data_IF_207818280711
#
_entry.id   IF_207818280711
#
_cell.length_a   1.000
_cell.length_b   1.000
_cell.length_c   1.000
_cell.angle_alpha   90.00
_cell.angle_beta   90.00
_cell.angle_gamma   90.00
#
_symmetry.space_group_name_H-M   'P 1'
#
loop_
_entity.id
_entity.type
_entity.pdbx_description
1 polymer ?
#
# COMPACT_ATOMS: atom_id res chain seq x y z
N UNK A 1 15.74 9.37 24.60
CA UNK A 1 14.18 9.43 23.55
C UNK A 1 14.34 8.21 23.18
N UNK A 2 13.59 7.43 22.73
CA UNK A 2 13.86 5.84 22.10
C UNK A 2 12.84 6.43 20.88
N UNK A 3 13.38 5.96 19.71
CA UNK A 3 12.79 5.99 17.96
C UNK A 3 12.53 4.67 17.61
N UNK A 4 10.99 4.36 17.37
CA UNK A 4 11.13 2.79 17.06
C UNK A 4 11.66 2.44 15.17
N UNK A 5 11.95 3.92 14.56
CA UNK A 5 12.02 3.99 13.45
C UNK A 5 11.16 2.91 12.30
N UNK A 6 9.64 3.82 12.05
CA UNK A 6 9.34 2.86 10.99
C UNK A 6 9.70 2.55 9.65
N UNK A 7 10.78 3.44 9.36
CA UNK A 7 11.31 2.97 8.35
C UNK A 7 12.66 2.06 7.80
N UNK A 8 13.12 1.62 9.23
CA UNK A 8 14.15 0.60 9.15
C UNK A 8 13.58 -0.54 9.65
N UNK A 9 12.61 -0.52 10.89
CA UNK A 9 12.38 -1.58 11.45
C UNK A 9 11.65 -2.59 10.61
N UNK A 10 11.77 -3.88 11.10
CA UNK A 10 11.04 -4.87 10.81
C UNK A 10 9.55 -5.33 10.84
N UNK A 11 9.19 -4.88 12.44
CA UNK A 11 8.33 -4.96 12.97
C UNK A 11 7.03 -4.25 12.12
N UNK A 12 8.03 -3.16 11.72
CA UNK A 12 6.60 -2.60 10.80
C UNK A 12 5.95 -3.91 9.91
N UNK A 13 6.59 -4.26 8.86
CA UNK A 13 6.24 -5.47 7.95
C UNK A 13 5.81 -6.21 8.41
N UNK A 14 6.52 -6.80 9.49
CA UNK A 14 5.82 -8.33 10.38
C UNK A 14 4.54 -8.38 10.99
N UNK A 15 3.89 -6.85 11.61
CA UNK A 15 2.67 -6.90 11.93
C UNK A 15 2.09 -7.51 10.61
N UNK A 16 2.04 -6.54 9.56
CA UNK A 16 1.21 -7.05 8.57
C UNK A 16 1.22 -8.47 8.01
N UNK A 17 2.59 -8.74 8.15
CA UNK A 17 2.48 -10.26 7.69
C UNK A 17 1.80 -11.07 9.01
N UNK A 18 1.91 -10.87 10.06
CA UNK A 18 0.93 -11.43 11.06
C UNK A 18 -0.43 -11.71 10.94
N UNK A 19 -0.86 -10.25 10.37
CA UNK A 19 -2.40 -9.90 10.75
C UNK A 19 -3.28 -9.85 9.40
N UNK A 20 -2.76 -8.39 9.05
CA UNK A 20 -3.31 -8.03 8.04
C UNK A 20 -3.21 -8.94 6.32
N UNK A 21 -2.03 -9.01 5.96
CA UNK A 21 -2.40 -10.42 5.16
C UNK A 21 -3.07 -11.63 5.36
N UNK A 22 -3.32 -12.59 6.40
CA UNK A 22 -3.84 -13.50 6.79
C UNK A 22 -5.35 -12.82 6.54
N UNK A 23 -5.76 -11.95 7.47
CA UNK A 23 -7.09 -11.42 7.09
C UNK A 23 -7.50 -11.24 5.97
N UNK A 24 -7.09 -10.55 5.11
CA UNK A 24 -7.18 -10.69 3.33
C UNK A 24 -7.58 -11.90 2.93
N UNK A 25 -6.20 -12.46 2.93
CA UNK A 25 -6.46 -14.18 2.39
C UNK A 25 -7.72 -14.93 2.75
N UNK A 26 -7.95 -14.76 4.21
CA UNK A 26 -9.64 -15.13 4.71
C UNK A 26 -10.68 -14.55 4.00
N UNK A 27 -10.16 -13.21 4.39
CA UNK A 27 -11.51 -12.63 4.06
C UNK A 27 -12.13 -12.43 2.02
N UNK A 28 -11.14 -12.84 1.72
CA UNK A 28 -10.86 -12.99 0.13
C UNK A 28 -11.40 -14.48 0.30
N UNK A 29 -11.27 -15.40 0.80
CA UNK A 29 -11.28 -16.78 0.67
C UNK A 29 -10.19 -17.19 -0.29
N UNK A 30 -9.43 -17.01 -0.12
CA UNK A 30 -8.27 -17.02 -1.05
C UNK A 30 -8.18 -16.98 -2.53
N UNK A 31 -9.37 -15.73 -3.34
CA UNK A 31 -9.64 -15.59 -4.78
C UNK A 31 -9.03 -14.32 -5.20
N UNK A 32 -8.39 -13.87 -3.94
CA UNK A 32 -7.74 -12.61 -4.78
C UNK A 32 -6.77 -12.68 -5.70
N UNK A 33 -6.70 -11.95 -6.54
CA UNK A 33 -5.82 -11.68 -7.53
C UNK A 33 -4.81 -10.98 -7.91
N UNK A 34 -5.25 -9.38 -6.90
CA UNK A 34 -4.65 -7.92 -7.27
C UNK A 34 -5.10 -7.57 -5.66
N UNK A 35 -3.73 -7.60 -5.46
CA UNK A 35 -3.70 -6.51 -3.91
C UNK A 35 -2.65 -5.29 -4.37
N UNK A 36 -3.61 -3.90 -4.09
CA UNK A 36 -3.20 -2.09 -4.10
C UNK A 36 -2.92 -1.85 -3.20
N UNK A 37 -1.84 -1.04 -2.81
CA UNK A 37 -1.68 -0.53 -1.83
C UNK A 37 -0.63 1.01 -2.09
N UNK A 38 -1.45 1.68 -1.26
CA UNK A 38 -0.50 3.08 -1.39
C UNK A 38 1.07 2.87 -0.44
N UNK A 39 1.86 3.57 -1.06
CA UNK A 39 3.10 3.18 -0.50
C UNK A 39 3.52 4.77 0.19
N UNK A 40 4.01 4.45 1.90
CA UNK A 40 4.35 5.32 2.71
C UNK A 40 5.89 4.90 3.33
N UNK A 41 5.35 4.36 4.42
CA UNK A 41 6.71 3.44 5.23
C UNK A 41 6.41 2.36 4.34
N UNK A 42 6.00 1.87 3.24
CA UNK A 42 6.18 0.24 2.68
C UNK A 42 6.05 -0.67 3.55
N UNK A 43 5.38 -0.59 4.62
CA UNK A 43 5.23 -1.95 5.54
C UNK A 43 4.00 -2.43 5.70
N UNK A 44 2.99 -2.10 5.07
CA UNK A 44 1.53 -2.86 4.96
C UNK A 44 1.73 -3.16 3.22
N UNK A 45 2.06 -2.80 2.43
CA UNK A 45 3.23 -3.71 1.04
C UNK A 45 3.71 -4.86 1.18
N UNK A 46 4.74 -4.33 2.10
CA UNK A 46 6.10 -5.36 2.38
C UNK A 46 5.63 -6.50 3.43
N UNK A 47 4.70 -6.70 3.98
CA UNK A 47 4.02 -7.24 5.33
C UNK A 47 2.83 -8.37 4.22
N UNK A 48 2.06 -7.57 4.00
CA UNK A 48 0.84 -8.24 2.74
C UNK A 48 1.31 -9.20 1.73
N UNK A 49 3.02 -8.65 0.82
CA UNK A 49 2.45 -9.08 -0.25
C UNK A 49 3.70 -10.69 0.27
N UNK A 50 4.95 -10.31 1.26
CA UNK A 50 4.98 -11.84 1.29
C UNK A 50 4.01 -12.87 1.73
N UNK A 51 3.47 -12.47 2.84
CA UNK A 51 2.42 -13.40 3.08
C UNK A 51 1.10 -14.27 1.96
N UNK A 52 0.86 -12.76 0.91
CA UNK A 52 0.03 -13.23 -0.26
C UNK A 52 1.18 -14.26 -1.05
N UNK A 53 1.96 -13.55 -1.55
CA UNK A 53 2.73 -14.52 -2.20
C UNK A 53 3.02 -15.96 -2.12
N UNK A 54 2.99 -16.08 -0.92
CA UNK A 54 3.36 -17.54 0.40
C UNK A 54 2.27 -18.45 -0.28
N UNK A 55 1.22 -17.87 -0.26
CA UNK A 55 -0.19 -18.41 -0.38
C UNK A 55 -0.25 -18.72 -1.79
N UNK A 56 -0.07 -17.78 -2.81
CA UNK A 56 -0.27 -17.90 -4.31
C UNK A 56 0.58 -16.94 -4.92
N UNK A 57 1.66 -17.50 -5.59
CA UNK A 57 2.61 -16.51 -6.27
C UNK A 57 2.35 -15.64 -7.10
N UNK A 58 1.03 -16.51 -7.92
CA UNK A 58 0.17 -15.66 -8.84
C UNK A 58 0.06 -14.04 -9.01
N UNK A 59 -0.34 -13.83 -7.76
CA UNK A 59 -1.38 -12.44 -6.73
C UNK A 59 -0.34 -11.45 -7.59
N UNK A 60 -0.99 -10.51 -8.05
CA UNK A 60 -0.21 -9.42 -8.59
C UNK A 60 0.15 -8.84 -7.07
N UNK A 61 0.78 -7.71 -7.15
CA UNK A 61 1.34 -6.52 -5.65
C UNK A 61 1.92 -5.54 -6.49
N UNK A 62 0.40 -4.73 -6.28
CA UNK A 62 0.77 -3.43 -7.33
C UNK A 62 0.60 -2.18 -6.07
N UNK A 63 1.89 -1.37 -5.70
CA UNK A 63 1.99 0.05 -5.58
C UNK A 63 1.33 1.17 -6.18
N UNK A 64 1.06 1.93 -4.86
CA UNK A 64 0.34 3.24 -5.61
C UNK A 64 1.50 4.26 -5.04
N UNK A 65 1.77 5.15 -5.93
CA UNK A 65 2.36 6.33 -5.38
C UNK A 65 2.12 7.81 -6.27
N UNK A 66 2.44 9.00 -5.61
CA UNK A 66 2.11 10.28 -6.25
C UNK A 66 2.79 10.65 -7.63
N UNK A 67 2.06 11.40 -8.70
CA UNK A 67 2.63 11.95 -9.47
C UNK A 67 3.70 12.76 -9.17
N UNK A 68 5.07 13.43 -9.79
CA UNK A 68 5.80 14.11 -9.53
C UNK A 68 5.23 15.47 -9.29
N UNK A 69 4.42 15.81 -9.41
CA UNK A 69 3.72 17.25 -9.57
C UNK A 69 2.58 17.01 -8.16
N UNK A 70 2.20 15.74 -7.30
CA UNK A 70 1.13 15.86 -6.62
C UNK A 70 2.12 15.51 -5.58
N UNK A 71 1.36 16.07 -4.37
CA UNK A 71 0.76 15.42 -2.88
C UNK A 71 0.34 15.18 -1.77
N UNK A 72 0.12 13.87 -2.03
CA UNK A 72 -1.09 12.86 -1.40
C UNK A 72 -0.68 12.95 0.23
N UNK A 73 -1.15 13.32 1.39
CA UNK A 73 -0.75 12.84 2.51
C UNK A 73 -1.20 11.40 2.62
N UNK A 74 -0.11 10.79 3.27
CA UNK A 74 0.28 9.31 3.68
C UNK A 74 0.82 8.60 3.12
N UNK A 75 0.74 8.95 1.25
CA UNK A 75 1.86 8.21 0.35
C UNK A 75 2.91 8.95 -0.47
N UNK A 76 4.10 8.24 -0.85
CA UNK A 76 5.55 8.98 -1.31
C UNK A 76 5.90 8.45 -2.11
N UNK A 77 6.31 9.10 -3.06
CA UNK A 77 7.12 8.83 -4.54
C UNK A 77 8.69 9.04 -3.48
N UNK A 78 9.39 7.94 -2.99
CA UNK A 78 10.99 8.36 -2.51
C UNK A 78 11.92 8.47 -3.53
N UNK A 79 12.59 9.20 -2.91
CA UNK A 79 14.03 9.48 -3.52
C UNK A 79 14.70 8.28 -3.82
N UNK A 80 15.66 7.85 -4.49
CA UNK A 80 16.16 6.36 -4.25
C UNK A 80 17.07 6.32 -2.99
N UNK A 81 18.11 7.49 -2.89
CA UNK A 81 18.31 7.86 -1.85
C UNK A 81 17.75 7.97 -0.09
N UNK A 82 16.40 8.25 -0.33
CA UNK A 82 15.68 8.32 1.00
C UNK A 82 14.71 7.00 0.93
N UNK A 83 14.77 5.70 0.34
CA UNK A 83 13.90 4.41 0.60
C UNK A 83 14.20 4.41 1.70
N UNK A 84 12.77 3.55 2.02
CA UNK A 84 12.84 3.18 3.51
C UNK A 84 13.51 1.71 3.68
N UNK A 85 14.14 1.91 4.91
CA UNK A 85 15.49 -0.08 4.76
C UNK A 85 14.42 -1.36 4.50
N UNK A 86 13.31 -0.80 5.11
CA UNK A 86 12.55 -2.00 5.14
C UNK A 86 11.93 -2.17 3.60
N UNK A 87 11.98 -1.60 2.50
CA UNK A 87 11.42 -1.75 1.17
C UNK A 87 12.25 -2.60 0.64
N UNK A 88 11.33 -3.79 -0.71
CA UNK A 88 12.07 -4.49 -0.98
C UNK A 88 11.51 -4.47 -2.29
N UNK A 89 11.54 -3.43 -3.61
CA UNK A 89 11.10 -3.23 -4.76
C UNK A 89 10.60 -4.16 -5.47
N UNK A 90 11.60 -5.58 -5.51
CA UNK A 90 11.22 -7.17 -6.09
C UNK A 90 10.17 -7.34 -5.41
N UNK A 91 9.50 -6.86 -4.68
CA UNK A 91 8.14 -7.44 -3.75
C UNK A 91 6.76 -6.78 -4.62
N UNK A 92 7.20 -5.82 -5.56
CA UNK A 92 6.34 -4.85 -5.93
C UNK A 92 6.24 -5.53 -7.55
N UNK A 93 5.11 -6.08 -8.29
CA UNK A 93 4.87 -6.63 -9.74
C UNK A 93 4.85 -5.47 -10.18
N UNK A 94 4.02 -4.20 -9.88
CA UNK A 94 3.66 -2.98 -11.05
C UNK A 94 3.86 -1.88 -10.02
N UNK A 95 4.14 -0.81 -10.17
CA UNK A 95 3.83 0.66 -9.64
C UNK A 95 2.98 1.37 -10.35
N UNK A 96 1.67 2.27 -10.05
CA UNK A 96 1.05 3.16 -10.70
C UNK A 96 1.47 4.38 -10.09
N UNK A 97 1.15 5.47 -10.63
CA UNK A 97 1.17 6.68 -10.27
C UNK A 97 -0.35 7.52 -10.09
N UNK A 98 -0.70 8.11 -9.21
CA UNK A 98 -2.11 8.84 -9.07
C UNK A 98 -1.79 10.32 -8.67
N UNK A 99 -2.23 10.82 -9.49
CA UNK A 99 -2.38 12.71 -9.22
C UNK A 99 -3.27 13.02 -7.71
N UNK A 100 -2.85 13.98 -7.00
CA UNK A 100 -3.43 14.73 -6.20
C UNK A 100 -4.99 14.60 -6.73
N UNK A 101 -5.55 15.07 -7.85
CA UNK A 101 -6.86 15.61 -7.99
C UNK A 101 -7.87 14.19 -7.74
N UNK A 102 -6.74 13.38 -9.17
CA UNK A 102 -7.60 11.63 -8.56
C UNK A 102 -7.94 10.88 -8.11
N UNK A 103 -7.12 11.03 -6.62
CA UNK A 103 -6.96 10.12 -5.59
C UNK A 103 -8.37 11.32 -4.72
N UNK A 104 -8.55 12.70 -4.70
CA UNK A 104 -9.54 13.66 -4.11
C UNK A 104 -10.87 13.20 -4.62
N UNK A 105 -11.05 12.99 -6.14
CA UNK A 105 -11.91 13.12 -6.55
C UNK A 105 -12.39 11.52 -6.04
N UNK A 106 -11.69 10.11 -6.23
CA UNK A 106 -12.04 9.22 -5.64
C UNK A 106 -12.17 8.78 -4.61
N UNK A 107 -11.74 9.64 -3.50
CA UNK A 107 -11.40 9.76 -2.43
C UNK A 107 -13.76 10.40 -2.15
N UNK A 108 -13.68 11.22 -2.62
CA UNK A 108 -15.17 11.94 -2.41
C UNK A 108 -16.25 10.66 -3.31
N UNK A 109 -15.55 10.03 -4.44
CA UNK A 109 -16.81 8.74 -4.80
C UNK A 109 -16.89 7.74 -4.08
N UNK A 110 -16.25 7.28 -3.34
CA UNK A 110 -16.14 6.29 -2.18
C UNK A 110 -16.68 6.90 -0.96
N UNK A 111 -17.13 7.81 -0.54
CA UNK A 111 -18.12 8.37 0.27
C UNK A 111 -19.18 8.80 0.21
N UNK A 112 -19.52 9.01 -1.64
CA UNK A 112 -20.94 9.09 -1.90
C UNK A 112 -21.50 7.81 -2.61
N UNK A 113 -21.05 7.09 -3.18
CA UNK A 113 -21.39 5.79 -4.08
C UNK A 113 -21.35 4.67 -3.14
N UNK A 114 -20.21 4.39 -2.05
CA UNK A 114 -20.20 3.01 -1.23
C UNK A 114 -20.42 3.14 -0.04
N UNK A 115 -20.48 4.73 0.57
CA UNK A 115 -20.46 4.97 2.01
C UNK A 115 -19.51 5.24 2.53
N UNK A 116 -18.23 5.02 2.24
CA UNK A 116 -17.16 4.42 2.90
C UNK A 116 -16.23 6.40 3.14
N UNK A 117 -16.52 6.82 3.91
CA UNK A 117 -15.43 7.76 4.32
C UNK A 117 -14.39 7.66 4.66
N UNK A 118 -13.18 7.52 3.63
CA UNK A 118 -11.78 7.37 4.08
C UNK A 118 -10.93 8.37 3.18
N UNK A 119 -9.53 8.70 3.97
CA UNK A 119 -8.47 9.98 3.12
C UNK A 119 -8.16 9.83 2.07
N UNK A 120 -7.80 10.89 1.36
CA UNK A 120 -6.78 11.11 -0.21
C UNK A 120 -6.36 9.72 -0.41
N UNK A 121 -5.43 9.26 0.96
CA UNK A 121 -4.40 7.82 0.17
C UNK A 121 -5.12 6.80 0.03
N UNK A 122 -6.33 6.74 0.61
CA UNK A 122 -7.31 5.70 0.75
C UNK A 122 -7.66 5.24 -1.60
N UNK A 123 -8.31 7.01 -1.75
CA UNK A 123 -9.01 7.30 -2.27
C UNK A 123 -7.32 6.91 -3.62
N UNK A 124 -6.07 7.17 -3.75
CA UNK A 124 -5.04 6.87 -4.26
C UNK A 124 -5.12 5.40 -4.56
N UNK A 125 -5.06 4.78 -3.31
CA UNK A 125 -5.32 3.14 -3.52
C UNK A 125 -6.68 2.39 -4.59
N UNK A 126 -7.26 2.95 -4.43
CA UNK A 126 -8.78 2.89 -5.32
C UNK A 126 -8.85 3.30 -6.51
N UNK A 127 -8.58 3.99 -7.21
CA UNK A 127 -7.89 5.07 -8.12
C UNK A 127 -7.46 3.82 -9.55
N UNK A 128 -5.68 3.50 -8.90
CA UNK A 128 -5.13 2.95 -9.25
C UNK A 128 -5.58 1.32 -9.21
#
# INVERSE_FOLDING_TARGET
YLMLNQFANPDNYGAHYRTTGPEIWRDTQGKITHFVSSMGTTGTIMGVSRYLKEQNPAIQIVGCQPTDDSSIPGIRKWPVEYLPKIFEPQRVDRVLEVSQDEATHMARRLAREEGVFAGMSSGGAVQA
#
